data_IF_556475763462
#
_entry.id   IF_556475763462
#
_cell.length_a   1.000
_cell.length_b   1.000
_cell.length_c   1.000
_cell.angle_alpha   90.00
_cell.angle_beta   90.00
_cell.angle_gamma   90.00
#
_symmetry.space_group_name_H-M   'P 1'
#
loop_
_entity.id
_entity.type
_entity.pdbx_description
1 polymer ?
#
# COMPACT_ATOMS: atom_id res chain seq x y z
N UNK A 1 -5.97 -4.76 -12.22
CA UNK A 1 -5.16 -3.84 -11.18
C UNK A 1 -4.30 -4.94 -10.64
N UNK A 2 -3.11 -4.94 -10.18
CA UNK A 2 -1.69 -5.20 -9.78
C UNK A 2 -1.69 -4.65 -8.51
N UNK A 3 -1.48 -5.54 -7.18
CA UNK A 3 -1.35 -4.82 -5.87
C UNK A 3 -0.03 -5.25 -5.38
N UNK A 4 0.94 -4.53 -5.00
CA UNK A 4 2.05 -5.51 -4.01
C UNK A 4 2.81 -4.61 -2.85
N UNK A 5 2.86 -5.53 -1.82
CA UNK A 5 3.59 -4.60 -1.35
C UNK A 5 4.86 -4.05 -1.30
N UNK A 6 5.15 -3.07 -0.87
CA UNK A 6 6.55 -2.35 -0.40
C UNK A 6 6.99 -2.50 0.62
N UNK A 7 6.13 -2.61 1.89
CA UNK A 7 6.02 -3.04 3.29
C UNK A 7 5.05 -3.68 3.79
N UNK A 8 5.34 -4.33 4.66
CA UNK A 8 4.43 -5.08 5.39
C UNK A 8 4.81 -5.41 6.78
N UNK A 9 4.43 -5.24 7.83
CA UNK A 9 4.64 -5.51 8.98
C UNK A 9 3.32 -6.30 9.91
N UNK A 10 3.60 -7.33 10.83
CA UNK A 10 2.88 -8.13 11.17
C UNK A 10 3.31 -8.25 12.71
N UNK A 11 2.28 -8.36 13.71
CA UNK A 11 3.25 -8.37 15.29
C UNK A 11 3.76 -9.65 15.73
N UNK A 12 2.67 -10.60 15.25
CA UNK A 12 2.47 -11.62 15.60
C UNK A 12 2.33 -13.35 14.96
N UNK A 13 3.36 -13.40 14.19
CA UNK A 13 3.61 -14.17 13.12
C UNK A 13 2.81 -15.99 13.21
N UNK A 14 1.58 -15.99 12.03
CA UNK A 14 0.97 -17.16 11.99
C UNK A 14 -0.49 -16.57 13.02
N UNK A 15 -0.75 -15.91 13.92
CA UNK A 15 -1.56 -15.32 14.39
C UNK A 15 -2.76 -14.85 14.05
N UNK A 16 -3.38 -15.69 12.84
CA UNK A 16 -4.59 -15.07 12.33
C UNK A 16 -5.68 -14.79 12.79
N UNK A 17 -6.22 -15.19 13.88
CA UNK A 17 -7.04 -14.66 14.63
C UNK A 17 -6.33 -13.57 15.46
N UNK A 18 -5.68 -12.89 15.67
CA UNK A 18 -5.14 -11.28 16.13
C UNK A 18 -5.08 -10.51 14.65
N UNK A 19 -5.09 -10.62 13.70
CA UNK A 19 -4.29 -10.01 12.75
C UNK A 19 -4.56 -10.58 11.51
N UNK A 20 -5.25 -10.15 10.19
CA UNK A 20 -4.90 -10.24 9.10
C UNK A 20 -5.26 -9.76 7.85
N UNK A 21 -4.64 -9.66 6.73
CA UNK A 21 -5.07 -8.78 5.37
C UNK A 21 -6.21 -9.75 4.83
N UNK A 22 -7.14 -9.20 4.10
CA UNK A 22 -7.67 -10.07 3.11
C UNK A 22 -8.00 -9.22 1.77
N UNK A 23 -7.83 -9.52 0.73
CA UNK A 23 -7.92 -8.88 -0.82
C UNK A 23 -8.84 -9.55 -1.05
N UNK A 24 -9.82 -8.71 -1.48
CA UNK A 24 -11.51 -8.84 -2.24
C UNK A 24 -11.47 -8.31 -3.71
N UNK A 25 -12.01 -8.92 -4.61
CA UNK A 25 -12.20 -8.86 -5.96
C UNK A 25 -13.49 -8.03 -6.24
N UNK A 26 -13.65 -6.81 -6.98
CA UNK A 26 -14.83 -6.37 -7.06
C UNK A 26 -15.85 -5.64 -6.13
N UNK A 27 -16.13 -6.77 -5.21
CA UNK A 27 -16.81 -6.52 -3.89
C UNK A 27 -16.17 -6.47 -2.50
N UNK A 28 -17.00 -6.85 -1.28
CA UNK A 28 -16.35 -7.09 0.09
C UNK A 28 -17.13 -8.18 0.55
N UNK A 29 -17.82 -8.74 -0.47
CA UNK A 29 -18.54 -9.94 -0.17
C UNK A 29 -17.40 -11.39 0.54
N UNK A 30 -17.58 -12.23 0.99
CA UNK A 30 -16.79 -13.43 1.44
C UNK A 30 -16.66 -14.42 0.31
N UNK A 31 -17.61 -14.50 -0.29
CA UNK A 31 -17.10 -14.80 -1.56
C UNK A 31 -16.47 -14.61 -3.10
N UNK A 32 -16.08 -13.00 -2.49
CA UNK A 32 -15.24 -12.85 -3.51
C UNK A 32 -13.62 -12.47 -2.60
N UNK A 33 -13.33 -13.10 -1.60
CA UNK A 33 -11.96 -13.13 -1.45
C UNK A 33 -11.08 -13.51 -2.14
N UNK A 34 -10.11 -13.02 -2.65
CA UNK A 34 -9.20 -13.59 -3.39
C UNK A 34 -8.35 -14.16 -2.42
N UNK A 35 -7.76 -13.71 -1.37
CA UNK A 35 -6.18 -14.01 -0.75
C UNK A 35 -6.59 -13.45 0.77
N UNK A 36 -6.14 -14.08 1.86
CA UNK A 36 -5.68 -13.95 3.45
C UNK A 36 -4.61 -14.03 4.16
N UNK A 37 -3.67 -13.02 4.03
CA UNK A 37 -2.76 -13.11 5.13
C UNK A 37 -2.86 -12.76 6.20
N UNK A 38 -1.68 -13.89 6.48
CA UNK A 38 -1.62 -13.71 7.80
C UNK A 38 -0.14 -14.22 8.77
N UNK A 39 0.61 -14.44 7.70
CA UNK A 39 2.26 -14.12 8.17
C UNK A 39 3.08 -13.16 7.50
N UNK A 40 3.91 -13.13 8.35
CA UNK A 40 5.24 -11.90 7.66
C UNK A 40 6.58 -12.74 8.10
N UNK A 41 7.33 -13.14 7.28
CA UNK A 41 8.61 -13.04 6.81
C UNK A 41 8.91 -13.33 5.48
N UNK A 42 9.89 -12.06 5.72
CA UNK A 42 9.55 -11.75 3.56
C UNK A 42 8.49 -12.31 2.57
N UNK A 43 7.49 -12.33 2.75
CA UNK A 43 6.74 -12.70 2.24
C UNK A 43 5.64 -11.75 1.21
N UNK A 44 5.69 -10.98 0.53
CA UNK A 44 5.48 -9.83 -0.32
C UNK A 44 3.76 -10.25 -0.98
N UNK A 45 2.92 -9.36 -0.58
CA UNK A 45 1.70 -9.61 -1.09
C UNK A 45 1.84 -8.92 -2.54
N UNK A 46 1.51 -9.75 -3.39
CA UNK A 46 1.79 -9.65 -4.71
C UNK A 46 0.18 -10.21 -5.36
N UNK A 47 -0.51 -9.71 -5.83
CA UNK A 47 -1.80 -9.93 -6.27
C UNK A 47 -2.66 -9.00 -7.30
N UNK A 48 -2.96 -10.10 -8.79
CA UNK A 48 -3.53 -9.38 -9.79
C UNK A 48 -4.95 -9.35 -9.58
N UNK A 49 -6.06 -8.61 -10.32
CA UNK A 49 -7.19 -8.95 -10.12
C UNK A 49 -7.06 -7.95 -12.25
N UNK A 50 -8.21 -8.68 -12.27
CA UNK A 50 -8.68 -8.45 -13.97
C UNK A 50 -9.68 -7.63 -13.62
N UNK A 51 -9.90 -7.26 -12.24
CA UNK A 51 -11.17 -5.89 -12.59
C UNK A 51 -10.37 -4.60 -12.30
N UNK A 52 -11.24 -3.41 -12.47
CA UNK A 52 -11.41 -1.63 -12.21
C UNK A 52 -11.09 -1.90 -10.88
N UNK A 53 -11.68 -2.98 -9.70
CA UNK A 53 -12.10 -2.70 -8.25
C UNK A 53 -11.35 -4.04 -7.57
N UNK A 54 -10.97 -3.70 -6.42
CA UNK A 54 -10.75 -4.79 -5.90
C UNK A 54 -10.21 -3.77 -4.12
N UNK A 55 -10.43 -4.73 -2.88
CA UNK A 55 -10.68 -4.01 -1.71
C UNK A 55 -9.57 -4.87 -0.78
N UNK A 56 -8.93 -3.70 -0.10
CA UNK A 56 -8.17 -4.87 0.87
C UNK A 56 -8.52 -3.92 2.34
N UNK A 57 -8.68 -5.35 3.26
CA UNK A 57 -8.91 -5.10 4.37
C UNK A 57 -8.35 -5.63 5.25
N UNK A 58 -7.81 -4.87 6.40
CA UNK A 58 -6.83 -4.79 7.61
C UNK A 58 -7.54 -5.03 8.33
N UNK A 59 -7.33 -6.16 9.30
CA UNK A 59 -8.06 -6.77 10.88
C UNK A 59 -7.22 -6.88 11.66
N UNK A 60 -7.08 -5.94 12.91
CA UNK A 60 -6.57 -6.58 14.03
C UNK A 60 -7.52 -6.54 15.42
N UNK A 61 -6.86 -7.83 16.08
CA UNK A 61 -8.53 -7.93 17.28
C UNK A 61 -8.06 -6.66 18.57
N UNK A 62 -6.98 -5.77 18.26
CA UNK A 62 -6.90 -4.69 18.89
C UNK A 62 -5.62 -3.81 18.31
N UNK A 63 -5.78 -1.98 18.35
CA UNK A 63 -4.85 -1.41 17.86
C UNK A 63 -3.81 -1.91 17.74
N UNK A 64 -2.71 -2.33 18.94
CA UNK A 64 -1.58 -3.10 19.11
C UNK A 64 -1.25 -4.78 17.70
N UNK A 65 -2.42 -4.91 17.69
CA UNK A 65 -2.21 -5.92 16.55
C UNK A 65 -2.37 -5.69 15.40
N UNK A 66 -2.80 -4.24 14.93
CA UNK A 66 -3.19 -3.71 13.54
C UNK A 66 -1.99 -3.84 12.99
N UNK A 67 -2.09 -4.36 11.12
CA UNK A 67 -0.99 -4.82 10.41
C UNK A 67 -0.46 -3.65 9.68
N UNK A 68 0.87 -2.76 9.67
CA UNK A 68 0.87 -2.34 8.52
C UNK A 68 0.99 -2.58 7.52
N UNK A 69 0.61 -1.31 6.39
CA UNK A 69 0.67 -1.93 4.84
C UNK A 69 1.28 -1.02 3.79
N UNK A 70 2.03 -0.95 3.24
CA UNK A 70 2.36 0.09 2.41
C UNK A 70 2.21 -0.95 1.13
N UNK A 71 1.35 -0.52 0.24
CA UNK A 71 0.65 -0.53 -0.85
C UNK A 71 0.74 0.22 -2.18
N UNK A 72 1.45 -0.72 -3.39
CA UNK A 72 1.32 0.11 -4.83
C UNK A 72 0.69 -0.55 -5.53
N UNK A 73 -0.27 0.02 -6.12
CA UNK A 73 -0.90 -0.56 -7.05
C UNK A 73 -0.93 0.04 -8.77
N UNK A 74 -1.11 -0.93 -9.72
CA UNK A 74 -0.50 -0.61 -10.95
C UNK A 74 -1.65 -0.98 -11.79
N UNK A 75 -2.28 -0.44 -12.81
CA UNK A 75 -3.09 -0.41 -13.99
C UNK A 75 -2.02 -1.60 -14.98
N UNK A 76 -2.51 -2.34 -15.77
CA UNK A 76 -1.62 -2.98 -16.84
C UNK A 76 -2.80 -3.74 -17.76
N UNK A 77 -2.05 -3.48 -18.92
CA UNK A 77 -2.77 -3.62 -20.01
C UNK A 77 -2.22 -5.02 -20.71
N UNK A 78 -2.76 -6.14 -21.31
CA UNK A 78 -2.17 -7.24 -22.09
C UNK A 78 -1.80 -6.64 -23.07
N UNK A 79 -1.13 -6.96 -24.22
CA UNK A 79 -1.26 -6.68 -25.70
C UNK A 79 -0.01 -5.83 -26.11
N UNK A 80 -0.44 -5.53 -27.23
CA UNK A 80 1.04 -4.35 -27.60
C UNK A 80 0.96 -3.19 -27.14
N UNK A 81 2.48 -2.54 -26.47
CA UNK A 81 2.43 -1.58 -25.34
C UNK A 81 1.98 -0.50 -26.79
N UNK A 82 1.15 0.69 -26.56
CA UNK A 82 1.09 1.84 -27.53
C UNK A 82 2.69 2.72 -27.19
N UNK A 83 2.39 4.07 -28.43
CA UNK A 83 3.64 4.67 -28.14
C UNK A 83 3.58 5.64 -26.36
N UNK A 84 2.66 5.80 -25.61
CA UNK A 84 2.52 5.84 -24.42
C UNK A 84 2.26 5.12 -22.91
N UNK A 85 3.17 3.98 -23.47
CA UNK A 85 3.37 3.03 -22.65
C UNK A 85 4.38 2.47 -22.61
N UNK A 86 4.76 1.69 -21.24
CA UNK A 86 6.24 0.94 -21.20
C UNK A 86 6.09 -0.62 -21.43
N UNK A 87 7.08 -1.26 -21.72
CA UNK A 87 6.80 -2.52 -21.83
C UNK A 87 7.33 -3.31 -20.47
N UNK A 88 6.41 -3.94 -19.50
CA UNK A 88 7.16 -4.89 -18.48
C UNK A 88 6.68 -6.00 -18.46
N UNK A 89 7.77 -7.18 -19.78
CA UNK A 89 7.82 -8.26 -20.15
C UNK A 89 6.37 -8.44 -21.28
N UNK A 90 5.37 -9.25 -20.47
CA UNK A 90 3.83 -9.80 -21.40
C UNK A 90 2.82 -8.63 -21.47
N UNK A 91 3.21 -7.32 -20.38
CA UNK A 91 2.19 -6.36 -20.19
C UNK A 91 2.44 -5.08 -20.06
N UNK A 92 1.68 -4.03 -20.31
CA UNK A 92 2.16 -2.70 -20.85
C UNK A 92 1.22 -1.94 -19.42
N UNK A 93 2.15 -1.39 -18.98
CA UNK A 93 2.07 0.35 -17.81
C UNK A 93 2.23 1.54 -18.31
N UNK A 94 0.93 2.62 -17.93
CA UNK A 94 1.76 3.79 -18.74
C UNK A 94 3.30 4.30 -18.62
N UNK A 95 3.42 5.37 -19.61
CA UNK A 95 4.99 5.80 -19.86
C UNK A 95 5.09 6.54 -18.25
N UNK A 96 3.94 7.19 -18.07
CA UNK A 96 4.21 8.01 -16.60
C UNK A 96 5.24 7.60 -14.96
N UNK A 97 5.00 5.92 -15.46
CA UNK A 97 4.81 4.96 -14.15
C UNK A 97 6.74 4.71 -14.68
N UNK A 98 7.36 4.89 -15.42
CA UNK A 98 9.10 4.95 -15.84
C UNK A 98 9.36 5.93 -14.74
N UNK A 99 10.71 5.12 -14.26
CA UNK A 99 11.62 5.46 -13.35
C UNK A 99 11.41 6.75 -12.41
N UNK A 100 9.87 5.94 -11.62
CA UNK A 100 9.09 7.30 -10.70
C UNK A 100 9.30 6.77 -9.65
N UNK A 101 10.08 5.87 -9.01
CA UNK A 101 10.80 5.14 -8.11
C UNK A 101 9.76 4.25 -7.45
N UNK A 102 8.70 3.54 -7.69
CA UNK A 102 7.88 2.77 -7.29
C UNK A 102 7.96 1.41 -8.39
N UNK A 103 8.30 0.38 -7.55
CA UNK A 103 8.20 -0.70 -8.32
C UNK A 103 6.57 -1.38 -9.01
N UNK A 104 6.59 -0.30 -10.38
CA UNK A 104 5.30 -1.04 -10.61
C UNK A 104 5.07 -2.05 -11.98
N UNK A 105 6.38 -2.49 -12.22
CA UNK A 105 6.61 -3.91 -13.10
C UNK A 105 6.99 -4.88 -12.43
N UNK A 106 5.91 -5.75 -12.35
CA UNK A 106 6.45 -7.64 -11.58
C UNK A 106 8.40 -7.43 -11.70
N UNK A 107 8.92 -7.34 -12.12
CA UNK A 107 9.74 -7.54 -12.78
C UNK A 107 10.87 -6.51 -12.61
N UNK A 108 10.40 -5.44 -11.70
CA UNK A 108 11.14 -4.31 -11.64
C UNK A 108 11.39 -3.36 -12.55
N UNK A 109 11.38 -3.28 -14.44
CA UNK A 109 11.85 -2.98 -15.34
C UNK A 109 11.67 -1.88 -15.40
N UNK A 110 10.77 -1.26 -15.28
CA UNK A 110 10.77 0.35 -14.87
C UNK A 110 11.80 1.21 -14.57
N UNK A 111 12.34 0.72 -13.06
CA UNK A 111 13.17 1.11 -12.10
C UNK A 111 14.90 0.94 -12.92
N UNK A 112 14.54 0.00 -13.73
CA UNK A 112 16.04 -0.20 -13.98
C UNK A 112 16.53 0.84 -15.06
N UNK A 113 18.04 1.12 -15.11
CA UNK A 113 18.42 1.62 -16.01
C UNK A 113 18.40 3.36 -16.24
N UNK A 114 17.66 3.40 -15.21
CA UNK A 114 17.41 5.29 -14.79
C UNK A 114 18.54 6.23 -15.13
N UNK A 115 18.61 7.20 -15.97
CA UNK A 115 19.54 8.03 -16.05
C UNK A 115 19.53 9.44 -14.91
N UNK A 116 19.99 8.78 -13.77
CA UNK A 116 20.26 9.79 -12.77
C UNK A 116 19.87 11.40 -12.51
N UNK A 117 18.94 11.95 -13.73
CA UNK A 117 18.16 12.91 -13.71
C UNK A 117 17.16 12.81 -13.44
N UNK A 118 16.63 12.41 -12.47
CA UNK A 118 15.01 12.40 -11.64
C UNK A 118 14.77 14.22 -12.23
N UNK A 119 13.94 14.68 -12.72
CA UNK A 119 13.18 15.70 -12.38
C UNK A 119 12.30 15.79 -10.86
N UNK A 120 12.89 16.38 -10.07
CA UNK A 120 12.33 16.27 -8.79
C UNK A 120 10.77 16.90 -9.24
N UNK A 121 9.85 15.83 -9.35
CA UNK A 121 8.05 16.49 -9.01
C UNK A 121 8.40 16.69 -7.65
N UNK A 122 8.44 17.44 -7.04
CA UNK A 122 7.03 17.99 -6.20
C UNK A 122 5.84 17.25 -5.89
N UNK A 123 5.20 17.55 -4.59
CA UNK A 123 4.05 16.60 -4.59
C UNK A 123 3.00 18.02 -5.53
N UNK A 124 3.01 17.48 -6.67
CA UNK A 124 1.53 18.30 -7.12
C UNK A 124 0.45 17.44 -7.49
N UNK A 125 -0.64 17.39 -6.23
CA UNK A 125 -1.92 16.10 -6.63
C UNK A 125 -2.36 16.18 -8.21
N UNK A 126 -2.68 14.98 -8.50
CA UNK A 126 -3.09 14.69 -10.06
C UNK A 126 -4.61 14.06 -9.96
N UNK A 127 -5.63 14.33 -10.24
CA UNK A 127 -6.55 13.83 -10.97
C UNK A 127 -6.50 12.82 -11.86
N UNK A 128 -6.16 11.37 -11.06
CA UNK A 128 -6.51 9.82 -12.26
C UNK A 128 -4.59 9.43 -12.23
N UNK A 129 -4.63 8.94 -10.76
CA UNK A 129 -3.34 8.31 -11.25
C UNK A 129 -3.68 6.98 -11.29
N UNK A 130 -2.62 6.47 -12.54
CA UNK A 130 -2.71 4.98 -13.06
C UNK A 130 -1.72 3.83 -12.54
N UNK A 131 -1.29 4.63 -11.41
CA UNK A 131 -0.27 3.59 -10.70
C UNK A 131 0.08 4.13 -9.48
N UNK A 132 0.46 4.02 -7.95
CA UNK A 132 0.75 4.63 -6.95
C UNK A 132 1.35 3.81 -5.60
N UNK A 133 1.94 4.92 -4.50
CA UNK A 133 1.46 4.12 -3.29
C UNK A 133 0.71 4.52 -2.57
N UNK A 134 -0.06 3.75 -1.95
CA UNK A 134 -1.14 3.89 -0.68
C UNK A 134 -0.55 3.54 0.38
N UNK A 135 -0.36 4.18 1.61
CA UNK A 135 0.03 3.69 3.24
C UNK A 135 -1.44 3.62 3.43
N UNK A 136 -1.88 2.70 4.01
CA UNK A 136 -3.05 2.36 4.97
C UNK A 136 -2.71 2.33 6.43
N UNK A 137 -2.26 3.49 6.96
CA UNK A 137 -2.33 3.36 8.01
C UNK A 137 -3.76 3.63 8.54
N UNK A 138 -4.19 2.62 9.89
CA UNK A 138 -5.04 3.36 10.40
C UNK A 138 -5.08 3.40 12.01
N UNK A 139 -4.05 4.00 12.09
CA UNK A 139 -4.33 4.73 13.42
C UNK A 139 -5.39 6.11 13.10
N UNK A 140 -6.14 6.23 13.82
CA UNK A 140 -6.75 7.25 14.07
C UNK A 140 -5.53 8.18 14.45
N UNK A 141 -5.32 9.40 13.62
CA UNK A 141 -4.12 10.36 14.21
C UNK A 141 -4.69 10.75 15.32
N UNK A 142 -3.96 10.40 16.96
CA UNK A 142 -4.46 11.32 17.93
C UNK A 142 -4.03 12.65 17.43
N UNK A 143 -4.92 13.04 17.44
CA UNK A 143 -4.56 14.82 16.99
C UNK A 143 -3.29 15.57 18.53
N UNK A 144 -2.31 15.75 17.54
CA UNK A 144 -1.40 16.54 18.27
C UNK A 144 -2.27 17.90 18.62
N UNK A 145 -2.56 18.09 19.60
CA UNK A 145 -2.54 19.70 20.29
C UNK A 145 -2.90 19.46 21.58
N UNK A 146 -1.95 18.88 22.41
CA UNK A 146 -2.56 18.88 23.90
C UNK A 146 -1.73 18.98 24.56
N UNK A 147 -1.70 20.24 25.13
CA UNK A 147 -0.44 21.02 26.35
C UNK A 147 -0.80 20.16 27.42
N UNK A 148 0.80 20.10 28.15
CA UNK A 148 1.18 19.17 29.12
C UNK A 148 -0.02 19.62 30.47
N UNK A 149 -0.27 19.12 31.60
CA UNK A 149 -1.04 19.80 32.38
C UNK A 149 -0.91 18.27 33.18
N UNK A 150 0.37 18.66 34.06
CA UNK A 150 0.73 17.73 34.80
C UNK A 150 -0.46 17.51 36.18
N UNK A 151 -0.88 16.79 37.00
CA UNK A 151 -1.09 16.66 38.42
C UNK A 151 -0.11 17.03 39.10
N UNK A 152 -0.03 18.07 39.78
CA UNK A 152 1.37 18.30 41.17
C UNK A 152 0.36 18.07 42.48
N UNK A 153 0.56 17.70 43.35
CA UNK A 153 -0.52 17.89 44.62
C UNK A 153 0.67 18.47 45.19
N UNK A 154 0.26 19.97 45.74
CA UNK A 154 0.93 20.35 47.43
C UNK A 154 -0.24 21.71 47.51
N UNK A 155 -0.90 21.30 48.81
CA UNK A 155 -1.42 22.27 50.05
C UNK A 155 -0.56 23.27 50.62
N UNK A 156 -0.72 23.95 50.76
CA UNK A 156 -0.06 25.20 51.90
C UNK A 156 -0.19 26.83 51.80
N UNK A 157 -0.84 27.59 52.68
CA UNK A 157 -0.44 29.03 52.79
C UNK A 157 -1.39 29.82 52.29
N UNK A 158 -2.13 30.53 52.50
CA UNK A 158 -1.90 31.72 53.63
C UNK A 158 -3.91 32.34 53.99
#
# INVERSE_FOLDING_TARGET
IHLRSSELEMKHRKRCDLHNITVYDRTTLESAAKESFCRSQNEVLDISSDSNRVFVRLFGSSLHNKPYLRLAYTLFRKGDCSALEFKCGDVCIPASLWCNGVDNCRDRSDEKGCSRTRPSHGRSGSRGASGGSVDIDGAVKRGGDGGDITPGDSAAGI
#
